data_IF_242074739882
#
_entry.id   IF_242074739882
#
_cell.length_a   1.000
_cell.length_b   1.000
_cell.length_c   1.000
_cell.angle_alpha   90.00
_cell.angle_beta   90.00
_cell.angle_gamma   90.00
#
_symmetry.space_group_name_H-M   'P 1'
#
loop_
_entity.id
_entity.type
_entity.pdbx_description
1 polymer ?
#
# COMPACT_ATOMS: atom_id res chain seq x y z
N UNK A 1 27.49 -2.86 19.72
CA UNK A 1 27.52 -1.44 18.71
C UNK A 1 26.16 -2.18 18.12
N UNK A 2 24.85 -1.03 18.38
CA UNK A 2 23.56 -1.02 18.34
C UNK A 2 23.51 -0.55 16.26
N UNK A 3 22.79 -1.20 15.48
CA UNK A 3 22.29 -0.46 14.58
C UNK A 3 22.29 0.42 14.75
N UNK A 4 22.23 1.89 13.87
CA UNK A 4 21.36 3.17 14.30
C UNK A 4 20.29 2.89 13.24
N UNK A 5 19.21 3.04 13.41
CA UNK A 5 17.91 2.56 12.78
C UNK A 5 17.60 4.02 11.74
N UNK A 6 17.47 3.43 10.42
CA UNK A 6 17.60 4.87 9.37
C UNK A 6 16.19 5.33 9.55
N UNK A 7 15.92 6.47 9.39
CA UNK A 7 14.68 7.62 9.41
C UNK A 7 13.35 6.81 8.60
N UNK A 8 14.18 6.00 7.97
CA UNK A 8 12.69 4.86 7.09
C UNK A 8 12.34 4.14 7.97
N UNK A 9 13.38 3.33 9.08
CA UNK A 9 12.82 1.88 9.34
C UNK A 9 12.18 2.97 11.10
N UNK A 10 12.42 4.18 11.28
CA UNK A 10 12.07 5.24 12.22
C UNK A 10 9.90 5.81 12.37
N UNK A 11 10.53 5.99 10.82
CA UNK A 11 8.88 6.11 10.20
C UNK A 11 8.10 4.73 10.35
N UNK A 12 8.40 3.90 9.53
CA UNK A 12 7.49 2.32 9.49
C UNK A 12 7.44 2.22 11.13
N UNK A 13 8.03 2.14 12.07
CA UNK A 13 7.98 1.68 13.23
C UNK A 13 6.90 2.79 14.19
N UNK A 14 6.75 3.92 13.69
CA UNK A 14 6.11 4.82 14.43
C UNK A 14 4.56 4.94 13.41
N UNK A 15 4.32 4.47 12.70
CA UNK A 15 3.26 4.17 11.14
C UNK A 15 2.73 3.54 12.15
N UNK A 16 3.28 1.94 12.10
CA UNK A 16 2.82 0.84 12.70
C UNK A 16 2.58 1.21 14.26
N UNK A 17 3.17 1.65 15.24
CA UNK A 17 2.51 1.89 16.60
C UNK A 17 1.43 2.66 16.73
N UNK A 18 1.79 3.99 15.75
CA UNK A 18 -0.19 4.71 15.73
C UNK A 18 -0.90 4.15 14.79
N UNK A 19 -1.13 3.13 14.35
CA UNK A 19 -2.13 2.67 13.52
C UNK A 19 -3.09 1.86 14.27
N UNK A 20 -4.02 2.14 13.75
CA UNK A 20 -5.48 1.18 14.54
C UNK A 20 -5.74 0.13 13.59
N UNK A 21 -5.38 -1.39 13.76
CA UNK A 21 -5.78 -2.66 13.31
C UNK A 21 -7.31 -2.25 12.92
N UNK A 22 -7.41 -2.62 12.05
CA UNK A 22 -9.14 -3.06 11.62
C UNK A 22 -9.75 -4.27 11.97
N UNK A 23 -9.21 -5.10 12.87
CA UNK A 23 -9.90 -6.31 13.09
C UNK A 23 -8.57 -6.99 14.17
N UNK A 24 -8.96 -7.89 14.70
CA UNK A 24 -7.78 -8.84 15.81
C UNK A 24 -6.82 -9.90 14.76
N UNK A 25 -7.14 -9.68 13.30
CA UNK A 25 -5.97 -10.82 12.81
C UNK A 25 -4.75 -9.44 12.40
N UNK A 26 -5.33 -8.65 12.15
CA UNK A 26 -4.58 -7.27 11.48
C UNK A 26 -3.67 -6.73 12.56
N UNK A 27 -4.79 -6.77 14.04
CA UNK A 27 -3.66 -6.27 15.20
C UNK A 27 -2.77 -7.45 15.47
N UNK A 28 -2.90 -8.74 15.17
CA UNK A 28 -1.56 -9.89 15.83
C UNK A 28 -0.63 -9.59 14.07
N UNK A 29 -0.93 -9.32 13.13
CA UNK A 29 0.04 -8.84 12.32
C UNK A 29 0.95 -7.75 12.72
N UNK A 30 0.39 -6.62 12.62
CA UNK A 30 0.64 -5.18 13.75
C UNK A 30 2.37 -5.93 14.44
N UNK A 31 1.53 -6.66 15.35
CA UNK A 31 2.38 -6.80 16.86
C UNK A 31 3.92 -7.55 16.29
N UNK A 32 3.61 -8.65 15.17
CA UNK A 32 4.30 -9.53 14.25
C UNK A 32 5.56 -8.44 13.72
N UNK A 33 5.14 -7.24 13.11
CA UNK A 33 5.77 -6.29 12.44
C UNK A 33 6.86 -5.78 13.33
N UNK A 34 5.95 -4.88 14.77
CA UNK A 34 6.91 -4.27 15.38
C UNK A 34 7.97 -5.24 15.96
N UNK A 35 7.88 -6.23 16.29
CA UNK A 35 8.76 -7.12 16.80
C UNK A 35 9.82 -7.36 15.67
N UNK A 36 9.38 -8.15 14.87
CA UNK A 36 10.64 -7.50 13.68
C UNK A 36 11.03 -6.41 13.23
N UNK A 37 10.68 -5.46 13.61
CA UNK A 37 11.20 -4.08 13.84
C UNK A 37 12.50 -3.78 14.74
N UNK A 38 11.77 -4.79 15.68
CA UNK A 38 12.61 -4.25 17.17
C UNK A 38 13.97 -5.14 16.64
N UNK A 39 13.96 -6.02 16.27
CA UNK A 39 15.03 -7.38 16.15
C UNK A 39 15.78 -7.14 15.22
N UNK A 40 15.75 -6.22 13.91
CA UNK A 40 16.22 -6.09 12.56
C UNK A 40 16.12 -5.12 11.87
N UNK A 41 17.58 -4.19 12.51
CA UNK A 41 17.64 -2.58 12.20
C UNK A 41 17.78 -2.29 10.64
N UNK A 42 17.96 -3.56 10.17
CA UNK A 42 17.99 -3.44 8.55
C UNK A 42 16.44 -4.13 8.07
N UNK A 43 15.68 -4.02 8.70
CA UNK A 43 14.25 -4.54 8.18
C UNK A 43 13.75 -3.88 7.15
N UNK A 44 13.89 -2.62 6.54
CA UNK A 44 13.39 -1.72 5.24
C UNK A 44 14.72 -2.30 4.40
N UNK A 45 15.55 -3.10 4.64
CA UNK A 45 16.50 -3.11 3.23
C UNK A 45 15.95 -4.42 2.83
N UNK A 46 16.03 -4.86 1.33
CA UNK A 46 15.96 -5.57 0.62
C UNK A 46 16.70 -6.62 0.61
N UNK A 47 17.93 -6.64 1.27
CA UNK A 47 19.11 -7.36 1.85
C UNK A 47 18.97 -8.02 2.77
N UNK A 48 17.88 -7.66 3.83
CA UNK A 48 17.60 -8.51 5.26
C UNK A 48 17.03 -9.78 4.67
N UNK A 49 17.54 -10.86 4.75
CA UNK A 49 17.29 -12.21 4.02
C UNK A 49 15.89 -12.91 4.68
N UNK A 50 15.93 -12.80 6.22
CA UNK A 50 14.34 -13.32 6.90
C UNK A 50 13.11 -12.61 6.44
N UNK A 51 12.93 -11.45 5.47
CA UNK A 51 12.28 -10.67 5.67
C UNK A 51 12.54 -9.21 5.77
N UNK A 52 11.84 -8.63 4.68
CA UNK A 52 11.85 -6.88 4.91
C UNK A 52 10.42 -6.20 4.44
N UNK A 53 10.36 -5.25 5.23
CA UNK A 53 9.16 -4.16 4.54
C UNK A 53 9.24 -4.45 3.27
N UNK A 54 7.68 -4.27 2.56
CA UNK A 54 7.71 -3.59 1.62
C UNK A 54 5.96 -2.23 1.74
N UNK A 55 5.85 -1.49 0.87
CA UNK A 55 4.79 -0.86 0.65
C UNK A 55 3.98 -0.76 -0.65
N UNK A 56 2.93 -1.00 -0.76
CA UNK A 56 1.48 -0.53 -1.60
C UNK A 56 0.56 -0.23 -1.79
N UNK A 57 -0.07 0.61 -2.72
CA UNK A 57 -1.44 1.41 -2.78
C UNK A 57 -2.30 0.53 -3.32
N UNK A 58 -3.94 0.79 -3.14
CA UNK A 58 -5.11 0.78 -4.22
C UNK A 58 -4.94 2.19 -4.24
N UNK A 59 -4.75 2.33 -5.47
CA UNK A 59 -5.57 3.36 -6.41
C UNK A 59 -6.98 3.73 -6.76
N UNK A 60 -7.62 3.88 -5.98
CA UNK A 60 -9.16 4.38 -6.90
C UNK A 60 -9.00 5.44 -7.50
N UNK A 61 -10.21 5.00 -8.45
CA UNK A 61 -10.75 6.06 -8.88
C UNK A 61 -11.23 7.75 -8.41
N UNK A 62 -11.42 8.98 -8.98
CA UNK A 62 -11.95 9.90 -7.97
C UNK A 62 -13.16 10.05 -7.28
N UNK A 63 -14.02 8.93 -8.16
CA UNK A 63 -15.31 8.40 -7.50
C UNK A 63 -15.68 7.26 -6.36
N UNK A 64 -14.27 6.83 -6.51
CA UNK A 64 -13.82 5.37 -5.57
C UNK A 64 -14.88 4.32 -6.21
N UNK A 65 -15.18 4.22 -7.34
CA UNK A 65 -16.19 3.37 -7.95
C UNK A 65 -15.14 1.94 -8.19
N UNK A 66 -13.90 2.73 -8.78
CA UNK A 66 -12.85 1.56 -9.78
C UNK A 66 -11.46 1.11 -8.80
N UNK A 67 -10.78 0.61 -8.67
CA UNK A 67 -9.41 0.42 -8.54
C UNK A 67 -8.32 0.00 -9.19
N UNK A 68 -7.36 0.46 -9.55
CA UNK A 68 -6.30 -0.06 -10.55
C UNK A 68 -5.66 -1.22 -9.98
N UNK A 69 -5.88 -2.00 -11.34
CA UNK A 69 -4.56 -3.06 -11.00
C UNK A 69 -3.61 -3.52 -11.77
N UNK A 70 -2.59 -3.77 -11.62
CA UNK A 70 -1.30 -4.75 -12.15
C UNK A 70 -1.44 -5.81 -12.46
N UNK A 71 -1.22 -6.54 -13.48
CA UNK A 71 -1.05 -7.50 -14.07
C UNK A 71 0.84 -7.83 -13.89
N UNK A 72 0.92 -8.61 -12.97
CA UNK A 72 2.36 -8.30 -12.43
C UNK A 72 2.82 -9.13 -13.66
N UNK A 73 4.41 -9.14 -13.99
CA UNK A 73 4.80 -10.09 -15.08
C UNK A 73 5.33 -10.90 -14.41
N UNK A 74 5.83 -11.48 -13.14
CA UNK A 74 6.43 -12.61 -12.76
C UNK A 74 4.97 -13.74 -12.20
N UNK A 75 4.38 -12.82 -11.78
CA UNK A 75 2.80 -13.79 -10.58
C UNK A 75 1.58 -13.93 -11.48
N UNK A 76 2.05 -12.97 -12.61
CA UNK A 76 1.26 -13.45 -13.78
C UNK A 76 -0.59 -13.10 -13.03
N UNK A 77 -0.57 -13.06 -11.97
CA UNK A 77 -2.00 -12.20 -11.63
C UNK A 77 -2.17 -10.48 -11.06
N UNK A 78 -3.59 -10.78 -11.37
CA UNK A 78 -3.72 -9.11 -10.66
C UNK A 78 -3.64 -8.49 -9.40
N UNK A 79 -2.76 -7.73 -9.09
CA UNK A 79 -2.43 -7.45 -7.69
C UNK A 79 -2.61 -5.47 -7.94
N UNK A 80 -2.41 -5.21 -6.69
CA UNK A 80 -2.38 -3.99 -6.26
C UNK A 80 -1.24 -3.37 -6.73
N UNK A 81 -0.63 -2.46 -7.14
CA UNK A 81 0.81 -1.28 -7.20
C UNK A 81 1.03 -1.64 -5.88
N UNK A 82 3.05 -1.23 -6.11
CA UNK A 82 3.94 -1.31 -5.23
C UNK A 82 5.16 -2.56 -5.59
N UNK A 83 5.71 -2.29 -4.39
CA UNK A 83 7.13 -2.90 -4.29
C UNK A 83 8.17 -2.37 -3.06
N UNK A 84 9.53 -3.01 -3.30
CA UNK A 84 10.35 -2.35 -2.43
C UNK A 84 10.38 -0.81 -1.71
N UNK A 85 10.95 -0.64 -0.48
CA UNK A 85 11.06 0.48 -0.25
C UNK A 85 12.67 0.82 -0.20
N UNK A 86 12.89 1.56 -0.93
CA UNK A 86 14.23 2.52 -0.88
C UNK A 86 14.79 3.29 -0.51
N UNK A 87 15.89 3.48 0.09
CA UNK A 87 16.74 3.96 1.29
C UNK A 87 16.23 5.70 1.12
N UNK A 88 15.94 6.21 -0.03
CA UNK A 88 15.79 7.33 -0.36
C UNK A 88 14.14 7.92 -0.51
N UNK A 89 13.04 7.00 0.40
CA UNK A 89 11.88 7.23 0.41
C UNK A 89 12.06 8.05 1.69
N UNK A 90 10.82 8.91 1.75
CA UNK A 90 10.82 9.72 3.36
C UNK A 90 10.00 8.73 4.44
N UNK A 91 9.50 8.18 3.55
CA UNK A 91 8.32 7.09 4.56
C UNK A 91 7.55 6.00 4.09
N UNK A 92 7.17 4.78 4.70
CA UNK A 92 6.08 4.19 4.12
C UNK A 92 5.27 4.46 3.14
N UNK A 93 4.43 5.44 3.19
CA UNK A 93 3.35 5.80 2.61
C UNK A 93 4.26 6.93 1.30
N UNK A 94 5.42 7.23 1.19
CA UNK A 94 6.10 7.89 0.21
C UNK A 94 6.82 6.78 -0.73
N UNK A 95 6.75 5.84 -0.01
CA UNK A 95 7.37 4.39 -1.18
C UNK A 95 5.84 4.09 -2.00
N UNK A 96 5.31 4.20 -1.05
CA UNK A 96 4.35 3.55 -1.81
C UNK A 96 3.38 4.32 -2.92
N UNK A 97 3.40 6.09 -2.77
CA UNK A 97 3.73 6.80 -4.26
C UNK A 97 4.48 6.87 -4.83
N UNK A 98 5.64 6.58 -4.90
CA UNK A 98 6.93 6.42 -6.21
C UNK A 98 6.37 5.28 -6.41
N UNK A 99 6.32 4.25 -6.03
CA UNK A 99 5.75 2.93 -6.62
C UNK A 99 4.50 3.23 -7.48
N UNK A 100 3.26 3.99 -6.81
CA UNK A 100 2.27 4.43 -7.88
C UNK A 100 2.52 4.82 -9.06
N UNK A 101 3.40 5.88 -8.80
CA UNK A 101 3.87 6.54 -10.11
C UNK A 101 4.59 6.21 -11.38
N UNK A 102 5.69 4.93 -11.35
CA UNK A 102 6.23 3.79 -11.57
C UNK A 102 5.82 3.40 -12.81
N UNK A 103 4.47 2.70 -11.74
CA UNK A 103 3.66 1.39 -11.78
C UNK A 103 2.41 1.77 -12.85
N UNK A 104 2.29 2.37 -12.38
CA UNK A 104 0.50 3.46 -12.83
C UNK A 104 0.91 4.68 -13.64
N UNK A 105 1.76 5.31 -13.78
CA UNK A 105 2.43 6.50 -14.48
C UNK A 105 1.57 7.80 -14.46
N UNK A 106 1.32 7.92 -13.11
CA UNK A 106 0.69 9.15 -12.49
C UNK A 106 0.72 9.22 -11.17
N UNK A 107 1.33 10.19 -10.77
CA UNK A 107 1.36 10.82 -9.22
C UNK A 107 -0.25 11.07 -8.49
N UNK A 108 -0.08 10.39 -6.86
CA UNK A 108 -1.07 10.34 -5.95
C UNK A 108 -0.47 10.99 -5.12
N UNK A 109 -2.07 11.11 -4.24
CA UNK A 109 -1.49 11.56 -2.48
C UNK A 109 -1.98 10.59 -1.77
N UNK A 110 -0.98 9.54 -1.24
CA UNK A 110 -1.44 8.96 -0.39
C UNK A 110 -1.63 9.01 1.11
N UNK A 111 -2.74 8.19 1.38
CA UNK A 111 -3.38 8.55 2.85
C UNK A 111 -2.36 7.91 3.83
N UNK A 112 -1.35 8.39 4.37
CA UNK A 112 -0.66 8.06 5.32
C UNK A 112 -1.00 7.08 6.14
N UNK A 113 -2.36 6.51 6.49
CA UNK A 113 -2.55 5.78 7.40
C UNK A 113 -2.96 4.32 7.02
N UNK A 114 -2.32 3.16 7.45
CA UNK A 114 -1.99 2.08 6.59
C UNK A 114 -4.06 1.43 6.57
N UNK A 115 -4.07 0.70 5.39
CA UNK A 115 -5.46 0.45 5.27
C UNK A 115 -5.32 -1.52 5.84
N UNK A 116 -4.52 -1.66 5.67
CA UNK A 116 -4.17 -3.36 5.75
C UNK A 116 -2.72 -3.69 5.94
N UNK A 117 -2.56 -4.71 6.17
CA UNK A 117 -0.78 -5.24 6.22
C UNK A 117 -0.71 -6.96 5.79
N UNK A 118 -0.30 -7.26 5.22
CA UNK A 118 -0.07 -8.65 4.28
C UNK A 118 1.58 -8.96 4.48
N UNK A 119 1.61 -10.39 4.91
CA UNK A 119 3.01 -11.06 4.88
C UNK A 119 2.64 -12.00 3.84
N UNK A 120 4.15 -12.29 2.68
CA UNK A 120 3.99 -13.88 2.30
C UNK A 120 5.34 -14.04 1.65
N UNK A 121 5.65 -15.37 1.39
CA UNK A 121 6.50 -15.77 1.04
C UNK A 121 6.59 -15.65 -0.40
N UNK A 122 8.35 -15.40 -0.68
CA UNK A 122 8.84 -14.45 -2.08
C UNK A 122 10.22 -14.93 -2.19
N UNK A 123 10.39 -15.26 -3.32
CA UNK A 123 12.36 -15.65 -4.21
C UNK A 123 12.11 -14.18 -4.77
N UNK A 124 13.11 -13.20 -3.85
CA UNK A 124 13.61 -11.60 -4.10
C UNK A 124 14.80 -11.81 -5.23
N UNK A 125 14.90 -11.29 -6.54
CA UNK A 125 16.05 -10.97 -7.33
C UNK A 125 17.17 -10.85 -6.38
N UNK A 126 18.29 -11.97 -6.63
CA UNK A 126 19.41 -12.10 -5.76
C UNK A 126 19.16 -13.34 -4.44
N UNK A 127 18.29 -14.04 -4.33
CA UNK A 127 18.00 -15.03 -3.19
C UNK A 127 18.13 -16.49 -4.00
N UNK A 128 18.03 -17.19 -3.63
CA UNK A 128 18.03 -18.61 -4.12
C UNK A 128 16.27 -19.48 -3.28
N UNK A 129 16.17 -19.15 -2.11
CA UNK A 129 15.43 -19.11 -1.00
C UNK A 129 14.46 -18.04 -0.79
N UNK A 130 13.26 -18.96 -0.65
CA UNK A 130 12.24 -17.65 -0.13
C UNK A 130 12.43 -17.04 0.96
N UNK A 131 12.01 -15.41 0.87
CA UNK A 131 12.50 -14.58 1.96
C UNK A 131 10.73 -13.95 1.83
N UNK A 132 10.38 -13.26 3.28
CA UNK A 132 9.31 -12.62 3.39
C UNK A 132 8.99 -11.21 3.01
N UNK A 133 7.91 -10.73 2.42
CA UNK A 133 7.77 -8.76 2.38
C UNK A 133 6.81 -9.11 3.22
N UNK A 134 7.08 -8.37 3.82
CA UNK A 134 6.18 -7.38 5.31
C UNK A 134 5.48 -6.57 4.86
N UNK A 135 4.35 -6.33 3.71
CA UNK A 135 3.97 -5.96 2.80
C UNK A 135 2.93 -4.48 3.91
N UNK A 136 3.45 -3.65 3.89
CA UNK A 136 2.35 -2.41 5.00
C UNK A 136 1.38 -1.71 3.46
N UNK A 137 0.09 -1.43 3.55
CA UNK A 137 -1.25 -1.06 2.29
C UNK A 137 -1.42 0.01 2.53
N UNK A 138 -2.05 0.49 1.36
CA UNK A 138 -2.19 2.44 1.77
C UNK A 138 -3.09 2.06 0.78
N UNK A 139 -4.00 3.11 0.61
CA UNK A 139 -5.33 3.84 -0.49
C UNK A 139 -4.26 4.83 -0.86
N UNK A 140 -4.58 5.20 -2.26
CA UNK A 140 -4.68 6.52 -3.03
C UNK A 140 -5.96 6.82 -3.71
N UNK A 141 -6.46 8.08 -3.88
CA UNK A 141 -7.32 8.36 -4.99
C UNK A 141 -6.53 9.33 -6.16
N UNK A 142 -6.99 8.52 -7.53
CA UNK A 142 -6.28 9.01 -8.22
C UNK A 142 -6.73 10.59 -8.80
N UNK A 143 -6.11 11.65 -9.33
CA UNK A 143 -6.49 13.04 -10.13
C UNK A 143 -7.42 12.69 -10.89
N UNK A 144 -8.27 13.75 -10.89
CA UNK A 144 -9.13 14.01 -12.12
C UNK A 144 -8.47 13.81 -13.42
N UNK A 145 -8.50 12.86 -14.32
CA UNK A 145 -8.32 12.93 -15.55
C UNK A 145 -6.97 12.17 -15.69
N UNK A 146 -6.77 11.80 -14.88
CA UNK A 146 -5.57 10.41 -14.62
C UNK A 146 -5.50 9.69 -15.71
N UNK A 147 -4.19 9.40 -16.45
CA UNK A 147 -4.58 8.14 -17.22
C UNK A 147 -2.89 7.49 -16.87
N UNK A 148 -3.47 5.96 -16.76
CA UNK A 148 -2.69 4.71 -16.69
C UNK A 148 -1.91 4.52 -17.50
N UNK A 149 -0.45 4.39 -17.02
CA UNK A 149 0.09 3.63 -18.11
C UNK A 149 1.15 2.98 -17.42
N UNK A 150 1.33 1.65 -18.12
CA UNK A 150 1.53 0.22 -17.63
C UNK A 150 3.24 0.58 -17.71
N UNK A 151 3.97 -0.09 -17.09
CA UNK A 151 5.88 0.06 -16.76
C UNK A 151 6.09 -1.29 -17.79
N UNK A 152 7.41 -1.24 -17.40
CA UNK A 152 8.06 -2.91 -18.65
C UNK A 152 7.87 -3.90 -17.46
N UNK A 153 7.48 -3.70 -16.25
CA UNK A 153 7.43 -4.68 -15.00
C UNK A 153 5.79 -5.39 -15.08
N UNK A 154 4.99 -4.48 -15.66
CA UNK A 154 3.51 -5.19 -16.04
C UNK A 154 3.36 -5.85 -17.40
N UNK A 155 2.39 -6.47 -17.20
CA UNK A 155 1.91 -7.31 -18.56
C UNK A 155 0.70 -6.47 -18.72
N UNK A 156 -0.05 -5.88 -17.85
CA UNK A 156 -1.38 -5.29 -18.42
C UNK A 156 -1.54 -4.37 -17.16
N UNK A 157 -1.96 -2.96 -16.99
CA UNK A 157 -2.91 -2.38 -16.07
C UNK A 157 -4.34 -2.05 -16.72
N UNK A 158 -5.22 -2.06 -15.80
CA UNK A 158 -6.65 -1.96 -16.18
C UNK A 158 -7.47 -1.34 -14.68
N UNK A 159 -8.03 -0.39 -14.96
CA UNK A 159 -9.74 -0.17 -14.07
C UNK A 159 -10.52 -1.31 -14.02
N UNK A 160 -10.88 -1.85 -12.12
CA UNK A 160 -12.10 -2.32 -12.23
C UNK A 160 -12.55 -2.13 -11.94
N UNK A 161 -14.13 -2.19 -11.15
CA UNK A 161 -15.33 -2.18 -10.19
C UNK A 161 -14.74 -2.79 -9.10
N UNK A 162 -15.06 -1.72 -8.03
CA UNK A 162 -14.69 -2.34 -7.00
C UNK A 162 -15.71 -3.65 -6.44
N UNK A 163 -16.81 -3.95 -6.65
CA UNK A 163 -17.75 -5.01 -6.49
C UNK A 163 -17.24 -5.75 -7.63
N UNK A 164 -16.52 -5.97 -9.01
CA UNK A 164 -16.74 -6.66 -9.83
C UNK A 164 -15.42 -7.27 -10.02
N UNK A 165 -14.09 -7.01 -9.40
CA UNK A 165 -12.83 -7.68 -9.57
C UNK A 165 -12.83 -8.87 -10.40
N UNK A 166 -11.67 -8.92 -11.28
CA UNK A 166 -11.53 -10.00 -11.84
C UNK A 166 -10.60 -11.14 -10.99
N UNK A 167 -10.42 -11.94 -11.34
CA UNK A 167 -9.58 -13.54 -10.83
C UNK A 167 -8.49 -12.41 -9.91
N UNK A 168 -8.44 -12.18 -9.07
CA UNK A 168 -7.49 -11.72 -7.89
C UNK A 168 -7.64 -12.45 -6.44
N UNK A 169 -6.17 -12.44 -6.04
CA UNK A 169 -5.89 -12.96 -4.50
C UNK A 169 -6.88 -12.75 -3.70
N UNK A 170 -7.30 -13.33 -2.58
CA UNK A 170 -8.23 -13.44 -1.20
C UNK A 170 -8.17 -11.96 -0.97
N UNK A 171 -6.56 -11.54 -0.78
CA UNK A 171 -6.18 -10.96 0.19
C UNK A 171 -6.39 -9.80 -0.84
N UNK A 172 -6.20 -9.38 -1.84
CA UNK A 172 -6.18 -7.88 -3.00
C UNK A 172 -7.72 -8.30 -2.77
N UNK A 173 -8.85 -8.89 -3.02
CA UNK A 173 -10.11 -8.46 -2.94
C UNK A 173 -10.92 -7.79 -1.39
N UNK A 174 -10.09 -8.33 -0.37
CA UNK A 174 -10.03 -7.68 0.99
C UNK A 174 -9.19 -6.28 1.23
N UNK A 175 -8.43 -6.09 0.63
CA UNK A 175 -7.22 -5.19 0.47
C UNK A 175 -8.76 -3.59 -0.61
N UNK A 176 -8.90 -3.89 -1.30
CA UNK A 176 -9.55 -2.93 -2.17
C UNK A 176 -11.16 -2.88 -1.64
N UNK A 177 -11.80 -3.98 -1.18
CA UNK A 177 -12.72 -3.60 -0.19
C UNK A 177 -12.48 -2.40 0.78
N UNK A 178 -11.62 -2.95 1.75
CA UNK A 178 -11.05 -1.74 2.81
C UNK A 178 -10.78 -0.38 2.32
N UNK A 179 -10.01 -0.73 0.95
CA UNK A 179 -9.95 0.88 0.68
C UNK A 179 -11.09 1.55 0.16
N UNK A 180 -11.72 0.57 -0.69
CA UNK A 180 -13.27 1.81 -0.84
C UNK A 180 -14.43 2.14 0.19
N UNK A 181 -14.12 1.41 1.24
CA UNK A 181 -14.65 1.42 2.45
C UNK A 181 -14.17 2.92 2.90
N UNK A 182 -12.72 2.63 3.54
CA UNK A 182 -11.62 4.29 3.67
C UNK A 182 -11.73 5.52 2.70
N UNK A 183 -11.93 5.55 1.62
CA UNK A 183 -12.32 6.52 0.90
C UNK A 183 -13.57 7.26 0.80
N UNK A 184 -14.53 6.31 0.77
CA UNK A 184 -16.10 6.68 0.99
C UNK A 184 -16.57 7.44 2.92
N UNK A 185 -15.63 6.88 3.79
CA UNK A 185 -15.93 7.58 5.07
C UNK A 185 -15.03 8.87 4.79
N UNK A 186 -13.82 9.03 4.37
CA UNK A 186 -13.41 10.38 4.50
C UNK A 186 -13.88 11.42 3.14
N UNK A 187 -14.75 10.78 2.02
CA UNK A 187 -15.70 11.90 1.46
C UNK A 187 -16.87 12.53 2.00
N UNK A 188 -17.31 11.89 2.87
CA UNK A 188 -18.75 12.17 3.42
C UNK A 188 -18.26 13.25 4.80
N UNK A 189 -17.32 13.19 5.08
CA UNK A 189 -16.41 13.94 6.45
C UNK A 189 -16.05 15.47 5.44
N UNK A 190 -15.67 15.47 4.07
CA UNK A 190 -15.72 16.62 3.84
C UNK A 190 -16.80 17.50 2.73
N UNK A 191 -18.22 16.96 2.96
CA UNK A 191 -19.27 17.45 2.62
C UNK A 191 -20.08 18.33 3.32
N UNK A 192 -20.30 18.20 4.74
CA UNK A 192 -20.92 19.18 5.65
C UNK A 192 -20.89 20.10 6.17
N UNK A 193 -20.01 21.15 5.20
CA UNK A 193 -20.37 22.68 5.21
C UNK A 193 -21.34 23.41 3.64
N UNK A 194 -22.35 23.12 3.37
CA UNK A 194 -23.55 24.44 3.00
C UNK A 194 -24.30 25.08 3.87
N UNK A 195 -23.37 25.77 4.45
CA UNK A 195 -24.33 26.94 5.58
C UNK A 195 -25.62 27.52 4.27
N UNK A 196 -26.65 26.80 4.86
CA UNK A 196 -28.23 27.32 4.97
C UNK A 196 -28.27 28.66 4.76
N UNK A 197 -27.60 29.85 3.89
CA UNK A 197 -28.34 31.07 3.77
C UNK A 197 -29.38 31.28 3.16
N UNK A 198 -30.78 30.83 4.03
CA UNK A 198 -31.91 31.30 3.99
C UNK A 198 -32.07 32.76 4.91
N UNK A 199 -32.68 33.87 3.87
CA UNK A 199 -33.52 34.92 4.38
C UNK A 199 -33.46 35.27 5.07
N UNK A 200 -34.24 36.64 6.13
CA UNK A 200 -35.16 37.45 6.33
C UNK A 200 -34.66 38.93 6.03
#
# INVERSE_FOLDING_TARGET
MGAVSTPLHADATTTLQTWSAPDGDQGALRHAYLAFLAARADATERTCAPGHLTASVVVLSPDAERALLTRHARVRRWLQLGGHVEPEDEGLAAAAGREAREEGGFDVIVDPVPVDLHCHPIVCRGYTDPTRHLDVRFVAVAPEGARERASEESLDLRWFDVDALPDVPAEVATLVARAAQRAGTTGTMSGTSRLDRREV
#
